data_IF_192553184248
#
_entry.id   IF_192553184248
#
_cell.length_a   1.000
_cell.length_b   1.000
_cell.length_c   1.000
_cell.angle_alpha   90.00
_cell.angle_beta   90.00
_cell.angle_gamma   90.00
#
_symmetry.space_group_name_H-M   'P 1'
#
loop_
_entity.id
_entity.type
_entity.pdbx_description
1 polymer ?
#
# COMPACT_ATOMS: atom_id res chain seq x y z
N UNK A 1 -0.62 42.23 14.35
CA UNK A 1 -0.35 41.16 13.56
C UNK A 1 -1.50 39.89 13.85
N UNK A 2 -1.62 39.80 12.88
CA UNK A 2 -2.94 38.86 13.06
C UNK A 2 -2.69 37.39 12.63
N UNK A 3 -2.81 36.46 13.97
CA UNK A 3 -2.70 34.92 13.65
C UNK A 3 -3.78 34.52 13.50
N UNK A 4 -4.25 33.94 12.05
CA UNK A 4 -4.46 32.73 11.04
C UNK A 4 -4.58 31.99 11.91
N UNK A 5 -4.99 30.84 12.96
CA UNK A 5 -5.85 29.73 13.46
C UNK A 5 -6.04 28.57 12.01
N UNK A 6 -5.44 28.52 11.59
CA UNK A 6 -6.09 27.18 10.41
C UNK A 6 -6.76 26.11 11.14
N UNK A 7 -7.97 26.21 11.76
CA UNK A 7 -8.98 25.12 11.94
C UNK A 7 -9.22 24.29 10.68
N UNK A 8 -8.36 23.32 10.44
CA UNK A 8 -9.19 22.66 8.81
C UNK A 8 -9.96 21.43 9.46
N UNK A 9 -11.25 21.78 9.04
CA UNK A 9 -12.48 20.81 9.47
C UNK A 9 -12.29 19.38 9.22
N UNK A 10 -11.53 18.44 9.98
CA UNK A 10 -11.60 17.19 9.98
C UNK A 10 -12.92 16.83 9.07
N UNK A 11 -12.77 16.27 7.84
CA UNK A 11 -13.47 15.86 6.63
C UNK A 11 -13.77 14.25 7.55
N UNK A 12 -14.95 13.57 8.60
CA UNK A 12 -14.71 12.60 8.79
C UNK A 12 -15.90 11.63 7.53
N UNK A 13 -14.54 11.10 6.60
CA UNK A 13 -14.94 9.76 6.59
C UNK A 13 -15.10 9.30 7.47
N UNK A 14 -15.81 8.04 7.77
CA UNK A 14 -15.99 6.99 8.84
C UNK A 14 -14.99 6.63 8.87
N UNK A 15 -13.97 7.09 10.33
CA UNK A 15 -12.46 6.88 10.23
C UNK A 15 -12.28 5.27 11.32
N UNK A 16 -12.05 4.52 9.72
CA UNK A 16 -11.42 3.50 10.19
C UNK A 16 -10.83 3.29 11.39
N UNK A 17 -11.49 2.90 12.86
CA UNK A 17 -10.06 2.85 14.00
C UNK A 17 -8.82 1.80 13.28
N UNK A 18 -9.07 0.75 12.73
CA UNK A 18 -8.36 -0.29 12.17
C UNK A 18 -6.97 0.42 11.43
N UNK A 19 -7.45 1.34 10.00
CA UNK A 19 -6.60 2.12 9.74
C UNK A 19 -5.76 3.14 10.17
N UNK A 20 -6.71 3.51 11.20
CA UNK A 20 -5.58 4.48 11.93
C UNK A 20 -5.05 4.41 12.34
N UNK A 21 -5.21 3.28 13.33
CA UNK A 21 -4.10 2.61 14.22
C UNK A 21 -2.26 2.43 13.70
N UNK A 22 -2.98 1.64 12.45
CA UNK A 22 -1.67 0.76 11.92
C UNK A 22 -1.22 1.93 11.26
N UNK A 23 -1.89 2.86 10.67
CA UNK A 23 -1.05 4.40 10.04
C UNK A 23 -0.25 4.77 10.90
N UNK A 24 -0.66 5.17 12.55
CA UNK A 24 0.43 5.28 13.53
C UNK A 24 1.06 4.52 13.75
N UNK A 25 1.30 3.06 13.91
CA UNK A 25 2.30 2.09 13.71
C UNK A 25 3.23 2.51 12.95
N UNK A 26 2.65 2.54 11.40
CA UNK A 26 4.02 3.17 10.26
C UNK A 26 4.34 4.28 10.16
N UNK A 27 3.57 5.44 10.45
CA UNK A 27 4.81 6.95 10.98
C UNK A 27 5.72 6.65 12.02
N UNK A 28 5.50 5.53 13.16
CA UNK A 28 6.53 5.75 13.78
C UNK A 28 7.62 4.27 13.94
N UNK A 29 7.70 4.14 12.16
CA UNK A 29 8.68 2.94 12.20
C UNK A 29 8.37 1.67 13.03
N UNK A 30 6.87 1.34 13.44
CA UNK A 30 6.56 0.56 14.72
C UNK A 30 6.65 -1.08 13.47
N UNK A 31 6.81 -1.56 12.27
CA UNK A 31 6.59 -2.35 11.02
C UNK A 31 7.02 -3.06 12.11
N UNK A 32 7.27 -3.61 12.82
CA UNK A 32 7.56 -5.57 13.77
C UNK A 32 6.10 -5.88 14.51
N UNK A 33 5.75 -4.39 14.72
CA UNK A 33 4.26 -4.60 15.77
C UNK A 33 3.24 -4.78 15.11
N UNK A 34 3.46 -3.97 13.77
CA UNK A 34 1.98 -3.64 13.06
C UNK A 34 2.14 -5.34 12.03
N UNK A 35 3.14 -5.87 11.75
CA UNK A 35 3.20 -7.31 11.01
C UNK A 35 2.93 -8.17 11.64
N UNK A 36 3.45 -8.25 12.99
CA UNK A 36 3.24 -9.06 14.37
C UNK A 36 1.63 -9.44 14.59
N UNK A 37 1.11 -8.16 14.94
CA UNK A 37 -0.60 -8.17 15.28
C UNK A 37 -0.96 -8.79 13.69
N UNK A 38 -0.92 -7.92 12.65
CA UNK A 38 -1.83 -8.49 11.60
C UNK A 38 -1.55 -10.27 11.31
N UNK A 39 -0.23 -10.80 11.06
CA UNK A 39 -0.28 -12.12 11.33
C UNK A 39 -0.78 -13.13 12.30
N UNK A 40 -0.71 -12.43 14.00
CA UNK A 40 -1.63 -13.21 15.03
C UNK A 40 -3.06 -12.89 14.82
N UNK A 41 -3.84 -11.62 14.32
CA UNK A 41 -5.15 -11.81 13.71
C UNK A 41 -5.19 -12.76 12.78
N UNK A 42 -4.78 -13.10 11.78
CA UNK A 42 -4.60 -14.16 10.71
C UNK A 42 -4.70 -15.54 10.75
N UNK A 43 -4.07 -15.33 11.97
CA UNK A 43 -3.50 -16.66 12.54
C UNK A 43 -5.02 -17.61 13.35
N UNK A 44 -5.78 -16.52 13.31
CA UNK A 44 -6.84 -16.67 14.51
C UNK A 44 -8.22 -17.65 13.64
N UNK A 45 -8.48 -19.03 14.60
CA UNK A 45 -9.33 -19.93 14.18
C UNK A 45 -10.38 -18.89 14.06
N UNK A 46 -11.47 -19.53 13.10
CA UNK A 46 -12.74 -18.61 12.87
C UNK A 46 -12.47 -16.91 12.38
N UNK A 47 -11.68 -16.68 11.90
CA UNK A 47 -11.61 -14.91 11.59
C UNK A 47 -12.77 -14.91 10.22
N UNK A 48 -13.68 -13.91 10.72
CA UNK A 48 -14.56 -13.79 9.56
C UNK A 48 -13.96 -13.04 8.13
N UNK A 49 -14.45 -13.41 7.31
CA UNK A 49 -13.81 -12.99 5.40
C UNK A 49 -13.31 -11.23 5.38
N UNK A 50 -14.00 -10.61 6.22
CA UNK A 50 -13.80 -8.99 6.25
C UNK A 50 -12.73 -8.78 7.00
N UNK A 51 -12.34 -9.33 7.64
CA UNK A 51 -11.34 -9.33 9.23
C UNK A 51 -10.22 -9.71 7.82
N UNK A 52 -10.16 -10.79 7.77
CA UNK A 52 -8.86 -11.63 6.96
C UNK A 52 -8.81 -10.57 5.62
N UNK A 53 -9.64 -10.27 4.86
CA UNK A 53 -9.11 -9.02 3.94
C UNK A 53 -8.76 -7.75 4.79
N UNK A 54 -9.17 -7.14 5.95
CA UNK A 54 -8.96 -5.92 6.07
C UNK A 54 -7.34 -6.11 7.08
N UNK A 55 -7.23 -7.12 7.48
CA UNK A 55 -5.55 -7.64 8.25
C UNK A 55 -4.88 -7.76 7.21
N UNK A 56 -5.33 -8.65 6.11
CA UNK A 56 -4.22 -8.79 4.91
C UNK A 56 -3.71 -7.55 4.33
N UNK A 57 -4.69 -6.59 4.17
CA UNK A 57 -4.73 -5.27 3.36
C UNK A 57 -3.42 -4.23 4.65
N UNK A 58 -3.87 -4.38 5.61
CA UNK A 58 -3.07 -3.56 6.42
C UNK A 58 -1.44 -4.64 6.40
N UNK A 59 -1.17 -5.86 6.36
CA UNK A 59 -0.25 -6.40 6.51
C UNK A 59 0.52 -5.87 5.03
N UNK A 60 0.18 -5.60 4.32
CA UNK A 60 0.34 -5.72 2.56
C UNK A 60 1.30 -3.98 2.90
N UNK A 61 0.52 -3.09 3.34
CA UNK A 61 0.58 -1.46 3.36
C UNK A 61 2.17 -1.69 4.62
N UNK A 62 1.83 -2.25 5.36
CA UNK A 62 3.21 -2.57 6.27
C UNK A 62 4.05 -2.79 5.84
N UNK A 63 3.99 -4.18 4.92
CA UNK A 63 5.81 -5.02 4.62
C UNK A 63 5.84 -3.73 3.55
N UNK A 64 4.93 -2.78 2.57
CA UNK A 64 5.69 -2.22 1.70
C UNK A 64 6.33 -1.02 2.15
N UNK A 65 5.37 -0.24 3.11
CA UNK A 65 6.28 0.93 4.24
C UNK A 65 7.40 0.72 4.96
N UNK A 66 7.55 -1.00 5.67
CA UNK A 66 8.86 -1.14 6.11
C UNK A 66 10.04 -1.17 4.76
N UNK A 67 9.27 -2.04 4.26
CA UNK A 67 10.70 -1.89 2.49
C UNK A 67 11.10 -0.56 2.40
N UNK A 68 10.12 0.79 1.85
CA UNK A 68 10.49 1.75 1.84
C UNK A 68 11.41 2.44 2.93
N UNK A 69 11.85 2.04 4.00
CA UNK A 69 12.51 2.61 5.14
C UNK A 69 14.02 1.19 5.53
N UNK A 70 13.79 0.39 4.22
CA UNK A 70 14.92 -0.03 4.66
C UNK A 70 15.67 -0.70 3.59
N UNK A 71 17.23 -1.20 3.35
CA UNK A 71 17.87 -1.45 2.01
C UNK A 71 18.48 -2.94 2.10
N UNK A 72 18.80 -3.14 1.02
CA UNK A 72 19.32 -4.48 0.79
C UNK A 72 20.12 -5.48 1.68
N UNK A 73 20.02 -6.86 2.03
CA UNK A 73 18.95 -7.63 1.33
C UNK A 73 17.17 -7.72 1.68
N UNK A 74 17.08 -7.55 2.98
CA UNK A 74 15.80 -7.04 3.42
C UNK A 74 14.76 -6.38 2.65
N UNK A 75 15.15 -5.04 2.12
CA UNK A 75 14.44 -4.27 1.20
C UNK A 75 13.17 -5.54 0.26
N UNK A 76 14.51 -6.63 -0.15
CA UNK A 76 13.85 -7.39 -1.36
C UNK A 76 12.97 -8.30 -0.56
N UNK A 77 13.45 -9.17 -0.18
CA UNK A 77 12.01 -9.58 0.70
C UNK A 77 11.24 -9.06 0.86
N UNK A 78 10.50 -8.25 1.83
CA UNK A 78 9.86 -7.34 2.11
C UNK A 78 8.77 -7.06 1.14
N UNK A 79 9.33 -6.48 -0.05
CA UNK A 79 8.63 -6.70 -1.43
C UNK A 79 7.90 -7.53 -1.83
N UNK A 80 9.44 -8.48 -1.59
CA UNK A 80 8.40 -10.20 -2.69
C UNK A 80 7.24 -10.82 -1.62
N UNK A 81 7.70 -10.69 -0.18
CA UNK A 81 6.26 -11.01 0.77
C UNK A 81 5.03 -10.11 0.60
N UNK A 82 4.92 -8.94 0.32
CA UNK A 82 3.53 -8.00 -0.07
C UNK A 82 3.36 -8.33 -1.18
N UNK A 83 3.85 -8.33 -2.13
CA UNK A 83 3.46 -8.78 -3.60
C UNK A 83 2.61 -10.62 -3.62
N UNK A 84 3.59 -11.51 -2.61
CA UNK A 84 3.21 -12.61 -2.33
C UNK A 84 1.83 -12.34 -1.76
N UNK A 85 1.63 -11.94 -0.57
CA UNK A 85 -0.04 -11.94 -0.25
C UNK A 85 -1.08 -11.52 -0.71
N UNK A 86 -0.58 -10.28 -1.80
CA UNK A 86 -1.44 -10.06 -2.47
C UNK A 86 -1.97 -11.42 -3.67
N UNK A 87 -0.53 -11.67 -4.03
CA UNK A 87 -1.48 -12.30 -5.42
C UNK A 87 -1.67 -14.33 -4.49
N UNK A 88 -1.46 -14.26 -3.17
CA UNK A 88 -1.92 -15.07 -2.59
C UNK A 88 -3.84 -15.19 -2.34
N UNK A 89 -4.13 -13.71 -1.24
CA UNK A 89 -5.12 -13.69 -1.73
C UNK A 89 -6.44 -13.66 -2.51
N UNK A 90 -6.04 -12.86 -3.98
CA UNK A 90 -6.66 -12.44 -4.97
C UNK A 90 -7.04 -14.25 -5.81
N UNK A 91 -6.02 -15.15 -5.96
CA UNK A 91 -6.11 -16.34 -6.20
C UNK A 91 -7.11 -16.99 -5.10
N UNK A 92 -7.10 -17.21 -3.69
CA UNK A 92 -7.81 -17.42 -2.85
C UNK A 92 -9.60 -17.12 -2.87
N UNK A 93 -9.99 -15.86 -3.28
CA UNK A 93 -10.82 -14.97 -3.00
C UNK A 93 -11.29 -14.30 -4.85
N UNK A 94 -11.22 -15.15 -5.77
CA UNK A 94 -11.06 -13.99 -6.47
C UNK A 94 -12.64 -13.83 -7.38
N UNK A 95 -13.69 -14.59 -6.45
CA UNK A 95 -15.02 -13.99 -7.33
C UNK A 95 -15.15 -13.00 -5.59
N UNK A 96 -14.68 -12.42 -4.78
CA UNK A 96 -14.91 -11.16 -3.85
C UNK A 96 -15.05 -10.13 -4.42
N UNK A 97 -15.76 -8.80 -4.35
CA UNK A 97 -15.43 -7.87 -4.41
C UNK A 97 -14.39 -6.72 -4.13
N UNK A 98 -13.40 -7.16 -2.99
CA UNK A 98 -12.69 -6.34 -2.35
C UNK A 98 -11.29 -7.06 -3.39
N UNK A 99 -11.33 -7.63 -4.76
CA UNK A 99 -10.26 -7.91 -5.03
C UNK A 99 -10.05 -6.85 -5.83
N UNK A 100 -10.88 -5.84 -5.77
CA UNK A 100 -10.32 -4.73 -6.85
C UNK A 100 -9.34 -3.78 -6.16
N UNK A 101 -9.68 -3.52 -4.51
CA UNK A 101 -8.52 -2.90 -3.18
C UNK A 101 -7.53 -3.81 -3.43
N UNK A 102 -7.36 -4.48 -3.30
CA UNK A 102 -6.11 -5.44 -3.47
C UNK A 102 -4.61 -5.27 -4.99
N UNK A 103 -5.98 -5.01 -6.00
CA UNK A 103 -5.17 -4.63 -7.12
C UNK A 103 -4.93 -2.94 -7.02
N UNK A 104 -5.74 -2.61 -6.38
CA UNK A 104 -4.99 -1.18 -6.16
C UNK A 104 -4.37 -0.86 -5.59
N UNK A 105 -4.16 -1.73 -4.28
CA UNK A 105 -2.84 -2.19 -3.47
C UNK A 105 -1.67 -2.21 -4.06
N UNK A 106 -1.93 -2.99 -5.30
CA UNK A 106 -0.25 -3.36 -6.18
C UNK A 106 -0.08 -2.59 -6.51
N UNK A 107 -1.27 -1.66 -7.68
CA UNK A 107 -0.41 -0.63 -8.34
C UNK A 107 0.20 0.26 -7.16
N UNK A 108 -0.20 0.36 -6.09
CA UNK A 108 0.64 1.38 -5.27
C UNK A 108 1.81 0.69 -4.83
N UNK A 109 2.26 0.03 -4.59
CA UNK A 109 3.75 -1.29 -4.50
C UNK A 109 4.17 -0.49 -5.76
N UNK A 110 3.73 -0.82 -7.15
CA UNK A 110 4.75 -0.73 -8.00
C UNK A 110 5.18 0.93 -7.99
N UNK A 111 4.32 2.09 -7.82
CA UNK A 111 4.49 3.14 -7.65
C UNK A 111 5.80 3.78 -6.44
N UNK A 112 5.46 2.86 -5.05
CA UNK A 112 6.16 3.25 -4.09
C UNK A 112 7.71 2.65 -4.46
N UNK A 113 7.76 1.44 -5.50
CA UNK A 113 9.28 1.05 -6.10
C UNK A 113 9.74 1.30 -6.97
N UNK A 114 8.72 2.88 -7.71
CA UNK A 114 9.55 3.79 -9.00
C UNK A 114 10.13 5.03 -8.08
N UNK A 115 9.15 5.31 -6.79
CA UNK A 115 9.41 6.63 -6.33
C UNK A 115 11.04 6.26 -5.78
N UNK A 116 11.35 5.42 -5.44
CA UNK A 116 12.98 4.94 -4.74
C UNK A 116 14.06 4.69 -6.10
N UNK A 117 13.68 4.79 -7.56
CA UNK A 117 14.26 5.02 -8.29
C UNK A 117 14.05 6.58 -8.67
N UNK A 118 13.29 7.34 -8.61
CA UNK A 118 12.92 8.72 -9.01
C UNK A 118 14.14 9.29 -7.77
N UNK A 119 14.63 9.04 -6.70
CA UNK A 119 15.17 9.26 -5.69
C UNK A 119 16.65 8.60 -5.91
N UNK A 120 16.99 7.65 -6.72
CA UNK A 120 17.98 7.21 -7.20
C UNK A 120 18.43 8.13 -8.25
N UNK A 121 17.84 8.93 -9.28
CA UNK A 121 18.10 9.64 -10.06
C UNK A 121 18.58 11.00 -9.74
N UNK A 122 18.00 11.43 -8.71
CA UNK A 122 18.52 12.82 -8.14
C UNK A 122 19.54 12.62 -7.18
N UNK A 123 20.10 11.16 -7.36
CA UNK A 123 21.22 10.98 -6.15
C UNK A 123 22.43 11.17 -7.77
N UNK A 124 21.71 10.24 -8.28
CA UNK A 124 22.99 10.30 -9.74
C UNK A 124 22.35 10.09 -10.94
N UNK A 125 22.45 11.38 -11.25
CA UNK A 125 21.84 12.22 -12.53
C UNK A 125 22.41 11.67 -14.24
N UNK A 126 23.34 11.20 -13.89
CA UNK A 126 24.63 11.00 -14.77
C UNK A 126 24.29 9.31 -15.36
N UNK A 127 23.59 8.84 -14.68
CA UNK A 127 23.25 7.60 -15.05
C UNK A 127 22.35 7.17 -15.78
N UNK A 128 22.15 7.06 -17.29
CA UNK A 128 21.29 7.02 -18.06
C UNK A 128 20.34 5.51 -18.08
N UNK A 129 21.07 4.54 -17.74
CA UNK A 129 20.56 3.22 -17.75
C UNK A 129 19.39 2.99 -16.44
N UNK A 130 19.98 3.88 -15.27
CA UNK A 130 18.60 4.21 -14.19
C UNK A 130 18.09 5.37 -14.65
N UNK A 131 17.89 6.12 -15.41
CA UNK A 131 16.72 7.05 -16.05
C UNK A 131 16.39 5.94 -16.39
N UNK A 132 16.13 5.22 -17.22
CA UNK A 132 15.71 5.23 -18.41
C UNK A 132 14.65 4.03 -17.79
N UNK A 133 15.22 3.20 -16.76
CA UNK A 133 14.31 2.20 -15.84
C UNK A 133 13.29 2.65 -15.18
N UNK A 134 13.99 4.23 -14.32
CA UNK A 134 12.63 5.21 -13.78
C UNK A 134 11.35 5.34 -14.59
N UNK A 135 11.93 5.88 -16.13
CA UNK A 135 10.88 6.20 -16.36
C UNK A 135 10.05 5.67 -16.98
N UNK A 136 10.42 3.75 -17.35
CA UNK A 136 9.43 2.96 -17.82
C UNK A 136 8.68 2.53 -16.79
N UNK A 137 9.39 2.61 -15.39
CA UNK A 137 8.74 2.42 -13.75
C UNK A 137 7.80 3.15 -13.52
N UNK A 138 7.76 4.54 -13.63
CA UNK A 138 6.86 5.21 -13.80
C UNK A 138 6.18 5.52 -13.99
N UNK A 139 6.24 5.25 -15.34
CA UNK A 139 4.83 5.76 -16.52
C UNK A 139 4.12 4.11 -16.33
N UNK A 140 4.79 2.49 -15.94
CA UNK A 140 3.95 2.10 -15.52
C UNK A 140 3.30 1.63 -14.30
N UNK A 141 3.72 3.11 -13.31
CA UNK A 141 2.97 3.23 -12.26
C UNK A 141 1.38 3.87 -12.12
N UNK A 142 2.12 4.95 -13.12
CA UNK A 142 1.05 6.05 -13.26
C UNK A 142 -0.52 4.99 -14.13
N UNK A 143 0.15 4.27 -15.11
CA UNK A 143 -0.81 3.44 -15.85
C UNK A 143 -1.41 2.30 -14.96
N UNK A 144 -1.29 1.67 -13.72
CA UNK A 144 -1.94 0.97 -13.32
C UNK A 144 -2.71 1.95 -12.36
N UNK A 145 -1.99 2.33 -11.79
CA UNK A 145 -3.10 3.38 -10.63
C UNK A 145 -4.42 4.25 -11.38
N UNK A 146 -4.21 4.80 -12.49
CA UNK A 146 -5.04 5.04 -13.20
C UNK A 146 -6.67 4.03 -12.90
N UNK A 147 -5.71 3.02 -14.09
CA UNK A 147 -6.84 1.49 -14.03
C UNK A 147 -7.33 1.27 -12.85
N UNK A 148 -6.76 1.39 -11.52
CA UNK A 148 -7.14 0.67 -10.02
C UNK A 148 -8.55 1.69 -9.84
N UNK A 149 -7.95 3.49 -10.17
CA UNK A 149 -8.86 4.50 -9.64
C UNK A 149 -10.15 4.42 -10.89
N UNK A 150 -9.98 4.06 -11.40
CA UNK A 150 -10.95 3.52 -12.55
C UNK A 150 -11.95 2.75 -12.36
N UNK A 151 -11.47 1.05 -12.01
CA UNK A 151 -12.39 0.13 -11.56
C UNK A 151 -13.08 0.49 -10.21
N UNK A 152 -12.48 1.14 -9.18
CA UNK A 152 -12.85 1.43 -7.75
C UNK A 152 -13.62 1.94 -7.87
N UNK A 153 -13.52 3.37 -8.95
CA UNK A 153 -14.71 4.00 -8.89
C UNK A 153 -16.22 3.51 -9.54
N UNK A 154 -15.92 2.49 -10.72
CA UNK A 154 -16.86 1.69 -11.59
C UNK A 154 -17.44 0.47 -10.46
N UNK A 155 -16.74 0.54 -9.42
CA UNK A 155 -17.44 -0.72 -8.14
C UNK A 155 -18.35 0.58 -7.71
N UNK A 156 -17.99 1.92 -6.63
CA UNK A 156 -18.71 2.22 -6.15
C UNK A 156 -19.52 3.37 -6.34
N UNK A 157 -19.93 3.59 -8.09
CA UNK A 157 -21.43 3.89 -8.79
C UNK A 157 -22.22 2.62 -8.90
N UNK A 158 -21.66 1.26 -8.97
CA UNK A 158 -22.73 0.19 -8.81
C UNK A 158 -23.58 -0.03 -7.70
N UNK A 159 -22.80 0.34 -6.24
CA UNK A 159 -23.13 -0.30 -5.36
C UNK A 159 -23.79 1.27 -4.76
N UNK A 160 -23.54 2.54 -5.29
CA UNK A 160 -24.00 3.46 -4.35
C UNK A 160 -25.37 4.63 -5.17
#
# INVERSE_FOLDING_TARGET
>A
MLVVVLCSPAISSADDPTASYFEGLRQRHLFGIAEGYCLNRLAQPRITDTEQARYTLELIRTLSAHAMATQDPEQAELWKRAEETITEFCQEHSDWSDTSVFEAERARIAALKAEILYWQIQADPQNQSLRQTAITQLSQAVTTLTQAETRLSQLLAEFG
#
